data_IF_694322821012
#
_entry.id   IF_694322821012
#
_cell.length_a   1.000
_cell.length_b   1.000
_cell.length_c   1.000
_cell.angle_alpha   90.00
_cell.angle_beta   90.00
_cell.angle_gamma   90.00
#
_symmetry.space_group_name_H-M   'P 1'
#
loop_
_entity.id
_entity.type
_entity.pdbx_description
1 polymer ?
#
# COMPACT_ATOMS: atom_id res chain seq x y z
N UNK A 1 -29.15 42.76 33.40
CA UNK A 1 -28.57 41.53 32.89
C UNK A 1 -28.48 41.07 31.75
N UNK A 2 -27.37 41.02 31.69
CA UNK A 2 -26.41 40.57 30.47
C UNK A 2 -26.43 39.17 30.14
N UNK A 3 -26.80 38.25 29.64
CA UNK A 3 -26.38 36.60 28.95
C UNK A 3 -25.75 36.74 28.19
N UNK A 4 -24.97 36.26 28.13
CA UNK A 4 -23.33 35.96 27.15
C UNK A 4 -24.17 34.82 27.01
N UNK A 5 -23.92 34.57 25.30
CA UNK A 5 -24.20 33.20 24.66
C UNK A 5 -22.82 32.79 24.71
N UNK A 6 -22.82 31.41 25.20
CA UNK A 6 -22.08 30.38 25.56
C UNK A 6 -21.89 29.56 24.48
N UNK A 7 -20.62 30.39 23.54
CA UNK A 7 -20.07 29.35 22.62
C UNK A 7 -19.82 27.68 22.70
N UNK A 8 -20.78 26.98 22.55
CA UNK A 8 -19.90 25.68 22.35
C UNK A 8 -18.78 25.25 21.67
N UNK A 9 -17.96 25.15 21.47
CA UNK A 9 -16.84 24.70 20.71
C UNK A 9 -17.50 23.78 19.71
N UNK A 10 -17.28 24.10 18.53
CA UNK A 10 -17.50 22.55 17.52
C UNK A 10 -17.02 21.54 17.73
N UNK A 11 -17.87 19.98 17.99
CA UNK A 11 -17.79 19.27 17.90
C UNK A 11 -16.23 18.65 16.76
N UNK A 12 -14.61 18.16 16.88
CA UNK A 12 -14.10 17.75 16.28
C UNK A 12 -14.37 16.44 15.74
N UNK A 13 -15.20 16.65 14.59
CA UNK A 13 -15.55 14.97 14.31
C UNK A 13 -14.69 14.46 13.35
N UNK A 14 -13.85 13.80 13.75
CA UNK A 14 -12.87 12.87 13.22
C UNK A 14 -13.45 12.41 11.43
N UNK A 15 -12.67 12.60 10.53
CA UNK A 15 -12.53 12.27 9.00
C UNK A 15 -11.89 11.85 8.93
N UNK A 16 -12.17 10.43 9.32
CA UNK A 16 -11.59 9.10 8.11
C UNK A 16 -11.98 9.10 6.90
N UNK A 17 -11.48 9.32 6.28
CA UNK A 17 -11.29 9.59 4.01
C UNK A 17 -12.03 8.17 3.96
N UNK A 18 -12.99 8.74 3.27
CA UNK A 18 -14.06 7.52 2.69
C UNK A 18 -13.60 7.27 1.63
N UNK A 19 -13.51 6.73 0.34
CA UNK A 19 -13.67 6.50 -1.29
C UNK A 19 -15.26 6.95 -1.92
N UNK A 20 -16.18 8.21 -1.21
CA UNK A 20 -17.00 9.05 -1.95
C UNK A 20 -16.97 9.96 -2.36
N UNK A 21 -17.10 10.49 -3.54
CA UNK A 21 -16.90 11.39 -4.43
C UNK A 21 -18.96 12.22 -4.86
N UNK A 22 -18.71 13.04 -4.60
CA UNK A 22 -19.58 14.25 -5.30
C UNK A 22 -19.30 14.61 -6.17
N UNK A 23 -20.87 14.77 -7.58
CA UNK A 23 -20.35 15.60 -8.80
C UNK A 23 -20.60 17.41 -8.46
N UNK A 24 -21.59 17.89 -7.35
CA UNK A 24 -21.20 19.05 -7.04
C UNK A 24 -20.35 19.45 -6.16
N UNK A 25 -19.15 18.68 -5.82
CA UNK A 25 -17.86 18.88 -4.94
C UNK A 25 -17.00 19.23 -5.63
N UNK A 26 -16.50 18.62 -7.10
CA UNK A 26 -15.69 18.32 -7.58
C UNK A 26 -14.93 19.74 -7.62
N UNK A 27 -13.67 19.71 -7.16
CA UNK A 27 -12.80 20.82 -7.30
C UNK A 27 -12.18 20.90 -8.78
N UNK A 28 -12.78 22.34 -9.40
CA UNK A 28 -12.12 22.82 -10.62
C UNK A 28 -10.66 22.86 -11.03
N UNK A 29 -9.87 23.09 -10.30
CA UNK A 29 -8.51 23.01 -9.94
C UNK A 29 -8.28 21.56 -10.95
N UNK A 30 -8.72 20.34 -11.00
CA UNK A 30 -8.09 19.27 -11.35
C UNK A 30 -7.58 18.69 -12.57
N UNK A 31 -6.39 18.07 -12.33
CA UNK A 31 -6.29 18.13 -13.93
C UNK A 31 -7.45 16.88 -14.94
N UNK A 32 -7.92 17.64 -15.96
CA UNK A 32 -9.65 16.88 -16.82
C UNK A 32 -8.92 15.57 -17.10
N UNK A 33 -9.99 15.28 -17.22
CA UNK A 33 -10.35 13.24 -17.54
C UNK A 33 -9.96 13.43 -18.66
N UNK A 34 -9.22 12.68 -19.39
CA UNK A 34 -9.02 11.88 -20.87
C UNK A 34 -10.02 11.13 -21.29
N UNK A 35 -11.01 11.21 -22.01
CA UNK A 35 -11.56 10.13 -22.57
C UNK A 35 -11.22 9.61 -24.00
N UNK A 36 -10.34 8.40 -23.72
CA UNK A 36 -10.13 7.83 -25.39
C UNK A 36 -11.33 6.96 -26.18
N UNK A 37 -11.97 7.09 -26.41
CA UNK A 37 -13.23 6.02 -27.55
C UNK A 37 -12.57 5.51 -28.50
N UNK A 38 -13.08 4.13 -28.63
CA UNK A 38 -12.79 3.22 -29.29
C UNK A 38 -14.04 2.43 -30.16
N UNK A 39 -14.74 3.44 -30.97
CA UNK A 39 -16.28 2.69 -31.47
C UNK A 39 -16.24 1.16 -31.85
N UNK A 40 -14.90 0.69 -32.66
CA UNK A 40 -14.94 -0.41 -32.79
C UNK A 40 -14.48 -1.64 -32.19
N UNK A 41 -13.91 -1.67 -30.87
CA UNK A 41 -13.08 -2.57 -29.82
C UNK A 41 -11.86 -2.92 -30.67
N UNK A 42 -10.75 -1.74 -31.42
CA UNK A 42 -9.66 -2.24 -31.96
C UNK A 42 -8.62 -2.78 -31.02
N UNK A 43 -7.95 -3.42 -31.50
CA UNK A 43 -7.18 -4.03 -30.31
C UNK A 43 -5.89 -2.87 -30.46
N UNK A 44 -5.42 -2.37 -31.01
CA UNK A 44 -4.62 -1.27 -30.89
C UNK A 44 -4.40 -0.10 -29.41
N UNK A 45 -5.93 0.13 -29.73
CA UNK A 45 -6.08 0.82 -28.46
C UNK A 45 -5.61 0.20 -27.39
N UNK A 46 -5.66 -0.90 -27.02
CA UNK A 46 -5.19 -1.39 -25.79
C UNK A 46 -4.07 -1.68 -25.77
N UNK A 47 -3.46 -1.83 -26.57
CA UNK A 47 -2.39 -2.29 -26.77
C UNK A 47 -1.53 -1.31 -26.67
N UNK A 48 -1.92 0.32 -27.25
CA UNK A 48 -1.17 1.44 -26.81
C UNK A 48 -1.00 1.69 -25.53
N UNK A 49 -2.72 1.23 -24.86
CA UNK A 49 -2.37 1.77 -23.63
C UNK A 49 -1.40 1.06 -22.56
N UNK A 50 -1.49 -0.66 -22.91
CA UNK A 50 -0.63 -1.26 -22.27
C UNK A 50 1.08 -0.89 -22.30
N UNK A 51 1.48 -0.37 -23.72
CA UNK A 51 2.34 0.40 -23.89
C UNK A 51 2.89 1.36 -23.43
N UNK A 52 1.84 2.48 -22.44
CA UNK A 52 1.76 3.17 -21.96
C UNK A 52 2.31 2.88 -20.45
N UNK A 53 2.43 1.98 -19.89
CA UNK A 53 2.87 1.48 -18.43
C UNK A 53 3.94 2.02 -18.20
N UNK A 54 4.39 2.79 -17.36
CA UNK A 54 5.76 3.69 -17.04
C UNK A 54 5.93 3.61 -15.48
N UNK A 55 5.42 2.73 -15.05
CA UNK A 55 6.13 3.03 -13.48
C UNK A 55 7.15 4.10 -13.04
N UNK A 56 8.33 3.98 -13.61
CA UNK A 56 9.20 4.68 -13.03
C UNK A 56 9.19 6.11 -13.45
N UNK A 57 8.04 6.72 -14.36
CA UNK A 57 7.44 7.52 -14.64
C UNK A 57 6.09 8.00 -13.94
N UNK A 58 5.71 7.50 -12.87
CA UNK A 58 4.44 7.25 -12.17
C UNK A 58 3.29 7.43 -13.37
N UNK A 59 3.62 6.48 -14.30
CA UNK A 59 2.29 6.40 -14.65
C UNK A 59 1.90 4.57 -14.86
N UNK A 60 0.56 4.66 -14.59
CA UNK A 60 0.37 3.31 -14.43
C UNK A 60 -1.15 3.24 -15.38
N UNK A 61 -0.58 1.93 -16.00
CA UNK A 61 -2.02 1.61 -16.84
C UNK A 61 -2.45 -0.06 -16.05
N UNK A 62 -4.14 0.34 -16.12
CA UNK A 62 -4.82 -0.69 -15.19
C UNK A 62 -5.49 -1.34 -16.25
N UNK A 63 -5.41 -2.67 -16.11
CA UNK A 63 -6.74 -3.65 -16.84
C UNK A 63 -7.81 -4.45 -16.15
N UNK A 64 -8.87 -3.42 -15.63
CA UNK A 64 -9.67 -3.60 -15.04
C UNK A 64 -10.02 -5.59 -14.53
N UNK A 65 -10.20 -6.06 -13.96
CA UNK A 65 -10.67 -7.72 -13.98
C UNK A 65 -12.05 -8.01 -14.52
N UNK A 66 -12.35 -8.39 -15.83
CA UNK A 66 -13.24 -8.52 -16.53
C UNK A 66 -14.98 -9.16 -15.43
N UNK A 67 -15.65 -8.14 -15.46
CA UNK A 67 -17.06 -8.80 -14.50
C UNK A 67 -17.02 -9.02 -13.11
N UNK A 68 -16.03 -8.23 -12.42
CA UNK A 68 -15.66 -7.78 -11.08
C UNK A 68 -16.32 -6.89 -10.92
N UNK A 69 -17.84 -7.03 -9.77
CA UNK A 69 -18.89 -5.82 -9.25
C UNK A 69 -18.67 -5.76 -8.43
N UNK A 70 -17.47 -6.43 -7.50
CA UNK A 70 -17.30 -6.33 -6.33
C UNK A 70 -17.02 -4.72 -6.03
N UNK A 71 -16.80 -4.05 -4.86
CA UNK A 71 -16.44 -2.51 -4.67
C UNK A 71 -15.48 -2.63 -4.80
N UNK A 72 -14.55 -3.34 -3.96
CA UNK A 72 -12.99 -3.52 -3.87
C UNK A 72 -12.46 -3.78 -4.88
N UNK A 73 -12.59 -4.62 -5.85
CA UNK A 73 -12.38 -5.87 -6.82
C UNK A 73 -11.23 -4.59 -7.74
N UNK A 74 -11.86 -3.51 -8.38
CA UNK A 74 -11.09 -2.48 -9.14
C UNK A 74 -9.88 -1.85 -8.15
N UNK A 75 -9.92 -1.46 -6.68
CA UNK A 75 -8.74 -1.30 -5.69
C UNK A 75 -7.55 -2.33 -5.95
N UNK A 76 -8.53 -3.70 -5.82
CA UNK A 76 -7.47 -4.41 -6.16
C UNK A 76 -6.73 -4.51 -7.44
N UNK A 77 -7.09 -4.29 -8.59
CA UNK A 77 -6.58 -4.09 -9.97
C UNK A 77 -5.56 -3.22 -10.09
N UNK A 78 -5.92 -1.49 -9.02
CA UNK A 78 -4.98 -0.50 -9.04
C UNK A 78 -3.86 -1.49 -8.30
N UNK A 79 -3.98 -2.20 -7.00
CA UNK A 79 -3.14 -2.22 -6.06
C UNK A 79 -2.36 -3.37 -6.56
N UNK A 80 -2.56 -4.57 -7.50
CA UNK A 80 -1.92 -5.30 -8.75
C UNK A 80 -1.04 -4.71 -9.57
N UNK A 81 -1.51 -3.58 -10.49
CA UNK A 81 -0.84 -2.41 -11.39
C UNK A 81 0.49 -1.64 -10.41
N UNK A 82 0.31 -1.54 -9.34
CA UNK A 82 1.13 -1.27 -8.40
C UNK A 82 2.04 -1.70 -8.32
N UNK A 83 2.15 -3.06 -8.84
CA UNK A 83 3.42 -4.10 -8.50
C UNK A 83 3.30 -4.87 -7.38
N UNK A 84 1.83 -4.48 -6.20
CA UNK A 84 1.49 -5.01 -5.15
C UNK A 84 0.79 -6.30 -5.28
N UNK A 85 0.84 -7.06 -4.66
CA UNK A 85 0.22 -8.34 -4.33
C UNK A 85 -0.85 -8.53 -3.23
N UNK A 86 -1.97 -9.35 -3.55
CA UNK A 86 -2.78 -9.55 -2.34
C UNK A 86 -2.09 -10.88 -1.81
N UNK A 87 -2.63 -11.12 -0.30
CA UNK A 87 -2.13 -12.10 0.02
C UNK A 87 -2.79 -13.57 -0.89
N UNK A 88 -2.03 -15.26 -0.89
CA UNK A 88 -2.28 -16.32 -1.25
C UNK A 88 -3.65 -16.85 -1.63
N UNK A 89 -4.51 -16.80 -2.49
CA UNK A 89 -5.84 -17.41 -2.11
C UNK A 89 -6.39 -18.74 -1.18
N UNK A 90 -4.99 -19.81 -1.15
CA UNK A 90 -4.54 -20.73 0.46
C UNK A 90 -4.88 -20.19 1.33
N UNK A 91 -4.51 -18.88 1.56
CA UNK A 91 -4.75 -18.68 3.33
C UNK A 91 -5.87 -18.02 3.52
N UNK A 92 -6.35 -17.71 4.53
CA UNK A 92 -8.02 -16.99 4.85
C UNK A 92 -7.98 -15.30 4.09
N UNK A 93 -8.03 -14.82 4.07
CA UNK A 93 -8.24 -13.33 2.86
C UNK A 93 -8.49 -12.68 4.29
N UNK A 94 -7.78 -11.88 4.16
CA UNK A 94 -7.23 -10.88 5.58
C UNK A 94 -8.60 -9.53 5.80
N UNK A 95 -9.30 -9.54 6.77
CA UNK A 95 -10.28 -8.61 6.64
C UNK A 95 -10.54 -7.12 5.72
N UNK A 96 -9.45 -6.85 5.18
CA UNK A 96 -8.80 -5.22 4.78
C UNK A 96 -9.50 -5.96 2.90
N UNK A 97 -9.20 -7.45 2.28
CA UNK A 97 -9.49 -7.19 1.54
C UNK A 97 -11.08 -7.49 0.73
N UNK A 98 -12.08 -7.86 2.07
CA UNK A 98 -13.38 -7.88 1.56
C UNK A 98 -13.74 -6.23 1.98
N UNK A 99 -13.46 -5.77 2.70
CA UNK A 99 -13.83 -4.10 2.84
C UNK A 99 -13.20 -3.30 1.82
N UNK A 100 -14.08 -2.90 0.70
CA UNK A 100 -14.21 -1.72 -0.20
C UNK A 100 -13.11 -0.53 0.30
N UNK A 101 -13.89 0.11 1.62
CA UNK A 101 -13.38 1.37 1.66
C UNK A 101 -11.65 1.33 2.31
N UNK A 102 -11.30 0.17 2.60
CA UNK A 102 -10.34 -0.30 3.18
C UNK A 102 -8.89 -0.63 2.06
N UNK A 103 -9.52 -1.05 0.66
CA UNK A 103 -8.87 -1.80 -0.24
C UNK A 103 -8.49 -0.44 -0.71
N UNK A 104 -9.42 0.81 -0.93
CA UNK A 104 -9.52 1.71 -1.82
C UNK A 104 -8.52 2.54 -0.76
N UNK A 105 -8.57 3.03 0.39
CA UNK A 105 -7.19 3.40 1.13
C UNK A 105 -6.03 2.61 0.75
N UNK A 106 -5.53 1.28 0.93
CA UNK A 106 -4.52 1.04 0.50
C UNK A 106 -3.79 1.63 -0.81
N UNK A 107 -4.94 1.59 -1.48
CA UNK A 107 -4.80 2.15 -2.85
C UNK A 107 -4.04 3.27 -3.10
N UNK A 108 -4.83 4.50 -2.51
CA UNK A 108 -4.45 5.67 -2.35
C UNK A 108 -3.43 5.65 -1.77
N UNK A 109 -2.88 4.85 -0.64
CA UNK A 109 -1.98 5.05 -0.26
C UNK A 109 -0.84 4.79 -0.55
N UNK A 110 -0.53 4.27 -1.47
CA UNK A 110 0.40 3.28 -2.77
C UNK A 110 0.68 4.05 -3.31
N UNK A 111 -0.27 5.12 -4.25
CA UNK A 111 -0.76 5.46 -4.65
C UNK A 111 0.26 7.51 -4.99
N UNK A 112 0.24 7.66 -3.43
CA UNK A 112 0.65 8.66 -2.92
C UNK A 112 2.38 8.18 -2.64
N UNK A 113 2.84 7.02 -2.12
CA UNK A 113 3.98 7.19 -1.34
C UNK A 113 4.77 6.44 -2.83
N UNK A 114 4.05 6.22 -3.88
CA UNK A 114 5.29 5.72 -5.04
C UNK A 114 5.09 6.85 -6.05
N UNK A 115 4.83 7.72 -5.80
CA UNK A 115 4.70 9.26 -6.74
C UNK A 115 4.08 9.05 -8.10
N UNK A 116 2.58 8.44 -7.79
CA UNK A 116 1.62 8.06 -8.98
C UNK A 116 1.31 9.30 -9.57
N UNK A 117 1.45 9.99 -10.92
CA UNK A 117 0.29 10.94 -11.20
C UNK A 117 -0.42 10.51 -12.45
N UNK A 118 -0.22 9.69 -13.26
CA UNK A 118 -1.41 9.17 -14.06
C UNK A 118 -2.02 7.70 -14.02
N UNK A 119 -2.69 7.69 -13.92
CA UNK A 119 -3.81 6.09 -14.31
C UNK A 119 -4.17 6.40 -15.50
N UNK A 120 -3.98 5.10 -16.45
CA UNK A 120 -4.71 4.81 -17.95
C UNK A 120 -5.49 3.30 -17.37
N UNK A 121 -7.09 3.66 -16.94
CA UNK A 121 -8.03 2.75 -17.14
C UNK A 121 -8.43 2.34 -18.39
N UNK A 122 -8.31 0.79 -18.98
CA UNK A 122 -8.57 -0.02 -19.70
C UNK A 122 -10.12 -0.38 -19.80
N UNK A 123 -10.53 -0.37 -20.45
CA UNK A 123 -11.82 -0.97 -21.11
C UNK A 123 -13.04 -0.30 -19.86
N UNK A 124 -12.83 1.02 -19.40
CA UNK A 124 -13.89 1.68 -18.64
C UNK A 124 -14.63 1.93 -18.75
N UNK A 125 -15.22 1.22 -20.14
CA UNK A 125 -17.52 0.84 -19.92
C UNK A 125 -17.36 -0.52 -19.07
N UNK A 126 -16.54 -0.87 -18.80
CA UNK A 126 -17.43 -2.34 -18.07
C UNK A 126 -16.57 -2.01 -16.57
N UNK A 127 -16.85 -1.06 -15.42
CA UNK A 127 -16.40 -0.68 -14.91
C UNK A 127 -17.55 -0.25 -14.06
N UNK A 128 -18.40 -0.62 -12.95
CA UNK A 128 -19.32 0.29 -12.12
C UNK A 128 -19.74 1.74 -12.13
N UNK A 129 -20.41 1.95 -12.31
CA UNK A 129 -20.84 3.51 -11.16
C UNK A 129 -20.25 3.63 -9.85
N UNK A 130 -20.49 2.76 -9.18
CA UNK A 130 -19.69 3.07 -7.78
C UNK A 130 -18.42 2.73 -7.92
N UNK A 131 -17.26 2.20 -8.84
CA UNK A 131 -16.10 2.16 -9.58
C UNK A 131 -15.51 3.52 -9.65
N UNK A 132 -16.33 3.71 -10.71
CA UNK A 132 -15.76 5.40 -11.14
C UNK A 132 -15.77 6.60 -10.00
N UNK A 133 -17.33 6.67 -9.29
CA UNK A 133 -17.13 7.73 -8.47
C UNK A 133 -15.68 7.27 -7.06
N UNK A 134 -15.38 5.89 -6.77
CA UNK A 134 -14.49 5.99 -6.01
C UNK A 134 -12.53 6.16 -6.99
N UNK A 135 -12.83 5.92 -8.20
CA UNK A 135 -11.86 6.25 -9.13
C UNK A 135 -11.41 8.28 -9.19
N UNK A 136 -12.69 8.92 -9.04
CA UNK A 136 -13.60 10.22 -9.24
C UNK A 136 -12.52 10.59 -7.23
N UNK A 137 -12.71 9.86 -6.22
CA UNK A 137 -12.22 10.31 -5.28
C UNK A 137 -10.89 10.06 -4.97
N UNK A 138 -10.52 9.04 -5.40
CA UNK A 138 -8.99 8.78 -5.76
C UNK A 138 -8.25 10.16 -6.34
N UNK A 139 -8.83 10.51 -7.49
CA UNK A 139 -8.72 11.55 -7.98
C UNK A 139 -8.62 12.90 -7.34
N UNK A 140 -9.43 13.18 -6.57
CA UNK A 140 -9.55 14.37 -5.78
C UNK A 140 -8.66 14.24 -5.02
N UNK A 141 -8.44 13.26 -4.02
CA UNK A 141 -7.47 12.84 -2.66
C UNK A 141 -6.12 12.89 -3.14
N UNK A 142 -5.30 12.65 -4.23
CA UNK A 142 -4.44 12.12 -4.61
C UNK A 142 -3.45 13.16 -6.22
N UNK A 143 -5.06 14.05 -6.85
CA UNK A 143 -4.14 15.05 -7.73
C UNK A 143 -3.68 14.83 -9.01
N UNK A 144 -3.73 13.08 -9.12
CA UNK A 144 -3.83 12.20 -10.58
C UNK A 144 -4.17 13.00 -11.67
N UNK A 145 -3.98 12.73 -12.74
CA UNK A 145 -4.50 12.54 -14.12
C UNK A 145 -5.22 10.76 -14.40
N UNK A 146 -6.17 11.18 -14.96
CA UNK A 146 -6.86 9.72 -15.24
C UNK A 146 -7.28 10.10 -16.91
N UNK A 147 -6.97 8.80 -17.68
CA UNK A 147 -7.08 8.50 -18.70
C UNK A 147 -8.03 6.89 -19.17
N UNK A 148 -9.44 7.13 -19.31
CA UNK A 148 -10.14 6.09 -19.80
C UNK A 148 -10.78 5.54 -21.22
N UNK A 149 -10.02 4.53 -21.24
CA UNK A 149 -10.10 3.61 -22.14
C UNK A 149 -11.33 3.21 -22.84
N UNK A 150 -12.79 3.24 -23.24
CA UNK A 150 -13.88 3.09 -23.75
C UNK A 150 -14.20 2.43 -24.57
N UNK A 151 -14.13 1.04 -25.11
CA UNK A 151 -14.78 0.64 -26.14
C UNK A 151 -16.19 0.65 -26.28
N UNK A 152 -16.95 1.14 -27.87
CA UNK A 152 -17.93 1.13 -27.78
C UNK A 152 -18.63 2.30 -27.38
N UNK A 153 -20.15 2.61 -27.46
CA UNK A 153 -21.06 3.52 -26.62
C UNK A 153 -20.62 3.87 -24.94
N UNK A 154 -20.68 5.19 -25.07
CA UNK A 154 -20.25 5.94 -23.54
C UNK A 154 -21.01 5.26 -22.62
N UNK A 155 -21.14 4.45 -21.68
CA UNK A 155 -22.59 4.10 -20.43
C UNK A 155 -22.69 5.61 -19.72
N UNK A 156 -24.18 5.36 -19.37
CA UNK A 156 -25.06 6.43 -18.47
C UNK A 156 -23.88 6.67 -16.85
N UNK A 157 -23.73 6.29 -16.26
CA UNK A 157 -22.39 6.33 -14.86
C UNK A 157 -21.94 7.38 -15.66
N UNK A 158 -20.71 6.85 -16.47
CA UNK A 158 -19.43 7.81 -17.21
C UNK A 158 -20.12 9.09 -17.63
N UNK A 159 -21.19 9.11 -18.31
CA UNK A 159 -21.40 10.39 -19.00
C UNK A 159 -22.32 11.02 -17.83
N UNK A 160 -22.35 10.97 -16.63
CA UNK A 160 -22.90 11.64 -15.63
C UNK A 160 -21.66 11.99 -15.07
N UNK A 161 -20.39 11.32 -15.07
CA UNK A 161 -19.07 11.83 -14.27
C UNK A 161 -18.71 12.83 -15.42
N UNK A 162 -18.83 12.72 -16.44
CA UNK A 162 -18.15 13.51 -17.55
C UNK A 162 -18.82 14.77 -17.72
N UNK A 163 -20.09 14.72 -17.40
CA UNK A 163 -20.67 16.22 -17.25
C UNK A 163 -20.82 16.63 -15.63
N UNK A 164 -20.06 15.96 -14.50
CA UNK A 164 -19.76 17.35 -13.66
C UNK A 164 -18.28 17.29 -13.81
N UNK A 165 -17.49 16.41 -14.42
CA UNK A 165 -16.23 16.61 -14.30
C UNK A 165 -15.19 17.28 -15.93
N UNK A 166 -14.50 18.24 -15.60
CA UNK A 166 -13.83 18.85 -17.10
C UNK A 166 -13.13 17.58 -17.67
N UNK A 167 -13.59 17.56 -18.64
CA UNK A 167 -13.16 16.59 -19.77
C UNK A 167 -12.61 16.95 -20.88
N UNK A 168 -11.21 16.13 -21.63
CA UNK A 168 -11.18 16.10 -23.05
C UNK A 168 -11.10 14.67 -23.79
N UNK A 169 -12.32 14.87 -24.98
CA UNK A 169 -12.11 13.48 -25.97
C UNK A 169 -11.07 13.19 -26.88
N UNK A 170 -10.78 11.99 -27.15
CA UNK A 170 -9.81 11.43 -27.90
C UNK A 170 -10.20 10.63 -28.88
N UNK A 171 -11.03 10.58 -29.68
CA UNK A 171 -11.62 9.81 -31.26
C UNK A 171 -11.00 9.15 -32.09
N UNK A 172 -9.76 9.44 -32.34
CA UNK A 172 -9.11 8.80 -33.39
C UNK A 172 -7.62 7.89 -32.51
N UNK A 173 -7.39 6.77 -33.04
CA UNK A 173 -6.59 6.03 -32.73
C UNK A 173 -5.17 6.97 -33.15
N UNK A 174 -4.54 7.44 -33.32
CA UNK A 174 -3.59 8.57 -33.76
C UNK A 174 -3.43 9.63 -32.69
N UNK A 175 -4.48 10.04 -32.38
CA UNK A 175 -4.62 11.07 -31.19
C UNK A 175 -3.87 10.32 -29.76
N UNK A 176 -4.66 9.63 -29.54
CA UNK A 176 -4.87 8.42 -28.46
C UNK A 176 -3.20 7.58 -28.48
N UNK A 177 -2.36 7.75 -29.74
CA UNK A 177 -1.16 7.47 -29.52
C UNK A 177 -0.14 8.18 -29.00
N UNK A 178 -0.64 9.75 -29.99
CA UNK A 178 0.34 10.59 -29.51
C UNK A 178 0.15 11.19 -27.84
N UNK A 179 -1.20 10.94 -27.16
CA UNK A 179 -1.62 11.43 -25.76
C UNK A 179 -0.55 10.14 -24.73
N UNK A 180 -0.95 9.30 -25.07
CA UNK A 180 -0.55 7.78 -24.21
C UNK A 180 1.48 7.61 -24.70
N UNK A 181 1.79 8.30 -25.58
CA UNK A 181 3.58 8.55 -25.74
C UNK A 181 3.87 9.80 -25.21
N UNK A 182 2.56 10.74 -25.44
CA UNK A 182 3.42 11.90 -24.55
C UNK A 182 3.41 11.32 -23.18
N UNK A 183 4.40 11.71 -22.19
CA UNK A 183 4.18 11.33 -20.91
C UNK A 183 3.73 12.64 -19.81
N UNK A 184 3.47 12.49 -18.98
CA UNK A 184 3.12 13.72 -18.18
C UNK A 184 4.46 13.77 -17.83
N UNK A 185 4.72 15.64 -17.56
CA UNK A 185 6.23 16.20 -17.09
C UNK A 185 6.72 15.24 -15.77
N UNK A 186 7.74 14.46 -15.93
CA UNK A 186 8.39 13.51 -15.29
C UNK A 186 8.45 14.37 -13.99
N UNK A 187 7.57 13.31 -13.07
CA UNK A 187 7.97 13.22 -11.45
C UNK A 187 9.07 12.98 -11.00
N UNK A 188 9.77 13.67 -9.92
CA UNK A 188 11.05 13.20 -9.17
C UNK A 188 10.27 11.64 -9.27
N UNK A 189 11.06 10.61 -9.84
CA UNK A 189 10.92 9.54 -9.40
C UNK A 189 11.12 9.04 -7.47
N UNK A 190 9.91 7.91 -7.07
CA UNK A 190 10.47 7.77 -6.22
C UNK A 190 11.91 7.34 -5.62
N UNK A 191 12.39 7.23 -4.47
CA UNK A 191 13.58 7.39 -4.35
C UNK A 191 14.05 6.13 -3.79
N UNK A 192 13.06 5.06 -4.75
CA UNK A 192 13.95 3.41 -4.51
C UNK A 192 12.99 2.67 -5.98
N UNK A 193 13.43 2.14 -6.42
CA UNK A 193 12.78 1.60 -8.18
C UNK A 193 12.34 0.31 -7.45
N UNK A 194 10.90 0.62 -6.88
CA UNK A 194 9.74 -0.08 -6.14
C UNK A 194 9.06 -1.46 -7.63
N UNK A 195 9.58 -0.39 -9.04
CA UNK A 195 8.95 -1.32 -10.20
C UNK A 195 9.70 -2.88 -10.74
N UNK A 196 11.02 -2.65 -10.38
CA UNK A 196 11.64 -3.84 -10.56
C UNK A 196 10.83 -5.50 -9.19
N UNK A 197 9.97 -5.90 -9.73
CA UNK A 197 9.38 -6.89 -9.20
C UNK A 197 9.81 -8.22 -9.17
N UNK A 198 9.72 -8.66 -7.46
CA UNK A 198 10.67 -10.22 -7.37
C UNK A 198 9.11 -10.64 -8.22
N UNK A 199 9.17 -12.46 -8.31
CA UNK A 199 8.71 -13.39 -8.38
C UNK A 199 7.47 -13.27 -7.78
N UNK A 200 6.16 -13.82 -8.08
CA UNK A 200 5.40 -13.90 -7.23
C UNK A 200 3.73 -15.14 -8.25
N UNK A 201 3.64 -16.16 -7.66
CA UNK A 201 4.19 -16.73 -6.14
C UNK A 201 5.26 -16.83 -6.43
N UNK A 202 6.09 -17.29 -5.05
CA UNK A 202 7.19 -17.27 -4.93
C UNK A 202 7.91 -19.02 -5.26
N UNK A 203 9.30 -18.97 -5.89
CA UNK A 203 9.34 -20.24 -6.64
C UNK A 203 9.68 -20.76 -5.52
N UNK A 204 9.67 -22.58 -5.77
CA UNK A 204 9.50 -23.46 -4.60
C UNK A 204 11.16 -23.27 -4.35
N UNK A 205 12.35 -23.16 -5.25
CA UNK A 205 13.86 -22.94 -4.72
C UNK A 205 14.18 -21.87 -3.90
N UNK A 206 13.00 -21.09 -4.14
CA UNK A 206 13.45 -19.21 -3.81
C UNK A 206 14.67 -19.62 -2.30
N UNK A 207 15.65 -18.98 -2.26
CA UNK A 207 16.44 -19.06 -0.76
C UNK A 207 15.56 -18.23 0.40
N UNK A 208 15.27 -18.72 1.42
CA UNK A 208 15.17 -17.78 2.79
C UNK A 208 15.75 -17.21 3.18
N UNK A 209 15.68 -16.46 4.18
CA UNK A 209 16.21 -15.24 5.39
C UNK A 209 15.83 -15.44 6.47
N UNK A 210 17.09 -15.45 7.49
CA UNK A 210 16.75 -15.55 8.44
C UNK A 210 16.83 -14.29 9.26
N UNK A 211 15.99 -13.62 10.15
CA UNK A 211 16.03 -12.44 10.23
C UNK A 211 17.21 -12.16 11.08
N UNK A 212 17.56 -10.53 11.70
CA UNK A 212 18.94 -10.60 12.66
C UNK A 212 17.75 -10.84 13.85
N UNK A 213 18.91 -11.24 15.31
CA UNK A 213 18.28 -11.67 16.24
C UNK A 213 17.70 -10.44 16.92
N UNK A 214 16.92 -11.29 18.07
CA UNK A 214 15.49 -10.12 18.12
C UNK A 214 16.19 -9.82 19.42
N UNK A 215 16.11 -8.21 19.22
CA UNK A 215 16.32 -7.11 20.22
C UNK A 215 15.80 -7.49 21.90
N UNK A 216 16.45 -6.85 22.47
CA UNK A 216 15.95 -7.13 23.94
C UNK A 216 14.15 -6.33 24.26
N UNK A 217 14.70 -5.15 24.01
CA UNK A 217 13.71 -3.57 23.73
C UNK A 217 13.16 -3.24 22.84
N UNK A 218 12.34 -3.13 22.83
CA UNK A 218 11.00 -2.82 23.71
C UNK A 218 10.70 -4.63 24.09
N UNK A 219 10.57 -4.45 25.40
CA UNK A 219 10.31 -5.87 25.82
C UNK A 219 8.69 -5.64 25.49
N UNK A 220 8.54 -6.90 24.37
CA UNK A 220 7.40 -7.60 24.20
C UNK A 220 6.64 -8.47 25.28
N UNK A 221 4.78 -8.10 25.27
CA UNK A 221 4.64 -8.96 26.35
C UNK A 221 5.03 -10.21 25.88
N UNK A 222 5.37 -10.88 26.92
CA UNK A 222 5.37 -12.42 27.11
C UNK A 222 4.28 -12.74 26.59
N UNK A 223 4.04 -13.65 25.44
CA UNK A 223 3.42 -14.03 24.86
C UNK A 223 2.52 -14.82 25.96
N UNK A 224 1.54 -15.02 26.29
CA UNK A 224 0.44 -15.88 27.29
C UNK A 224 0.23 -17.36 25.74
N UNK A 225 1.33 -18.34 26.49
CA UNK A 225 1.15 -19.76 25.55
C UNK A 225 -0.17 -19.44 25.22
N UNK A 226 -0.25 -19.13 23.41
CA UNK A 226 -1.55 -19.01 22.40
C UNK A 226 -2.22 -20.14 23.72
N UNK A 227 -3.44 -19.56 24.22
CA UNK A 227 -4.57 -20.61 24.76
C UNK A 227 -5.93 -19.33 24.58
N UNK A 228 -6.09 -18.77 23.52
CA UNK A 228 -7.41 -18.51 22.87
C UNK A 228 -8.02 -19.54 22.77
N UNK A 229 -9.13 -20.05 23.52
CA UNK A 229 -9.79 -20.91 22.53
C UNK A 229 -10.58 -20.67 21.13
N UNK A 230 -10.85 -21.39 20.42
CA UNK A 230 -11.58 -21.16 18.94
C UNK A 230 -10.93 -20.69 18.76
N UNK A 231 -9.92 -20.74 17.79
CA UNK A 231 -9.40 -21.33 16.41
C UNK A 231 -7.79 -21.85 16.17
N UNK A 232 -7.66 -22.69 15.35
CA UNK A 232 -6.21 -23.04 15.28
C UNK A 232 -5.15 -22.26 15.43
N UNK A 233 -4.07 -22.59 16.40
CA UNK A 233 -3.04 -22.25 16.45
C UNK A 233 -2.63 -21.77 15.34
N UNK A 234 -1.79 -20.86 14.49
CA UNK A 234 -1.08 -20.95 13.09
C UNK A 234 0.38 -21.73 13.97
N UNK A 235 0.47 -22.79 14.09
CA UNK A 235 1.24 -23.28 14.19
C UNK A 235 2.82 -23.00 12.77
N UNK A 236 3.47 -22.56 13.09
CA UNK A 236 4.76 -22.15 12.59
C UNK A 236 4.86 -23.91 11.88
N UNK A 237 4.97 -23.78 10.93
CA UNK A 237 5.46 -25.37 10.21
C UNK A 237 6.43 -26.33 11.11
N UNK A 238 6.65 -27.14 11.49
CA UNK A 238 6.97 -27.74 12.56
C UNK A 238 8.44 -27.66 11.79
N UNK A 239 9.47 -27.63 13.13
CA UNK A 239 11.07 -26.94 13.46
C UNK A 239 11.67 -28.21 12.08
N UNK A 240 11.12 -29.33 12.05
CA UNK A 240 12.11 -30.23 11.10
C UNK A 240 12.45 -30.37 9.62
N UNK A 241 11.57 -29.23 9.02
CA UNK A 241 12.10 -29.39 7.92
C UNK A 241 11.96 -27.81 7.18
N UNK A 242 12.44 -27.12 7.89
CA UNK A 242 13.04 -25.76 7.42
C UNK A 242 14.32 -25.78 6.72
N UNK A 243 13.90 -25.23 5.18
CA UNK A 243 15.15 -25.15 3.87
C UNK A 243 16.21 -24.32 4.33
N UNK A 244 17.51 -24.60 4.48
CA UNK A 244 18.65 -23.85 4.40
C UNK A 244 18.28 -21.70 4.32
N UNK A 245 18.66 -21.68 5.43
CA UNK A 245 18.68 -20.24 5.69
C UNK A 245 19.79 -19.08 5.40
N UNK A 246 19.71 -18.39 4.90
CA UNK A 246 20.60 -17.55 4.68
C UNK A 246 20.44 -16.19 6.01
N UNK A 247 21.49 -16.46 6.84
CA UNK A 247 21.64 -14.95 7.60
C UNK A 247 21.33 -13.48 6.69
N UNK A 248 20.45 -12.98 7.49
CA UNK A 248 20.09 -11.51 7.03
C UNK A 248 20.85 -10.47 8.32
N UNK A 249 21.78 -9.52 7.90
CA UNK A 249 22.65 -8.99 9.04
C UNK A 249 21.45 -8.17 9.57
N UNK A 250 21.96 -7.32 10.78
CA UNK A 250 20.75 -6.08 11.15
C UNK A 250 21.89 -4.79 10.39
N UNK A 251 20.79 -4.30 10.11
CA UNK A 251 21.09 -3.01 9.46
C UNK A 251 21.49 -1.81 10.84
N UNK A 252 22.88 -1.68 10.59
CA UNK A 252 23.77 -1.00 11.69
C UNK A 252 23.79 0.22 10.83
N UNK A 253 24.19 -0.06 9.42
CA UNK A 253 25.01 1.69 8.72
C UNK A 253 23.98 1.81 7.27
N UNK A 254 23.67 2.94 6.84
CA UNK A 254 23.37 3.57 6.30
C UNK A 254 23.91 2.87 4.83
N UNK A 255 25.23 2.83 4.58
CA UNK A 255 25.85 2.93 3.78
C UNK A 255 26.24 1.61 2.81
N UNK A 256 25.47 0.43 3.64
CA UNK A 256 26.06 -0.65 3.13
C UNK A 256 25.12 -1.39 2.18
N UNK A 257 25.09 -1.45 1.05
CA UNK A 257 24.28 -1.49 -0.20
C UNK A 257 24.98 -3.49 -0.11
N UNK A 258 24.16 -4.30 0.78
CA UNK A 258 24.16 -5.41 0.97
C UNK A 258 22.84 -6.27 -0.09
N UNK A 259 23.41 -6.94 -1.15
CA UNK A 259 22.50 -7.78 -2.64
C UNK A 259 21.08 -8.81 -1.49
N UNK A 260 21.78 -9.24 -0.18
CA UNK A 260 20.58 -9.61 0.61
C UNK A 260 19.22 -8.36 1.11
N UNK A 261 19.24 -7.84 1.05
CA UNK A 261 19.00 -6.59 1.75
C UNK A 261 17.82 -5.98 0.20
N UNK A 262 18.81 -5.87 -0.65
CA UNK A 262 17.86 -5.50 -2.08
C UNK A 262 17.14 -6.71 -2.44
N UNK A 263 17.66 -7.88 -2.50
CA UNK A 263 16.79 -8.93 -2.74
C UNK A 263 15.60 -9.28 -1.97
N UNK A 264 15.67 -8.84 -0.32
CA UNK A 264 14.47 -8.83 0.40
C UNK A 264 13.43 -7.74 0.56
N UNK A 265 14.17 -6.50 0.13
CA UNK A 265 13.13 -5.21 -0.31
C UNK A 265 12.28 -5.40 -1.52
N UNK A 266 13.19 -5.99 -2.80
CA UNK A 266 11.89 -6.39 -3.80
C UNK A 266 11.13 -6.93 -3.36
N UNK A 267 11.37 -8.36 -2.77
CA UNK A 267 10.14 -9.63 -2.07
C UNK A 267 9.11 -8.65 -0.99
N UNK A 268 9.42 -7.79 -0.22
CA UNK A 268 8.48 -6.94 0.28
C UNK A 268 7.81 -5.98 -0.24
N UNK A 269 8.22 -5.42 -1.30
CA UNK A 269 8.11 -4.42 -2.31
C UNK A 269 6.40 -4.82 -3.33
N UNK A 270 7.25 -6.09 -3.51
CA UNK A 270 6.09 -6.51 -4.37
C UNK A 270 5.19 -7.62 -3.78
N UNK A 271 5.56 -8.25 -2.77
CA UNK A 271 4.41 -9.46 -2.36
C UNK A 271 3.86 -9.35 -1.00
N UNK A 272 3.58 -7.37 -0.50
CA UNK A 272 2.87 -7.45 0.15
C UNK A 272 1.88 -5.98 -0.25
N UNK A 273 0.69 -6.31 -0.23
CA UNK A 273 0.14 -5.14 -0.91
C UNK A 273 -0.45 -4.42 0.31
N UNK A 274 -0.69 -4.69 1.64
CA UNK A 274 -1.16 -3.58 2.39
C UNK A 274 0.26 -2.76 3.71
N UNK A 275 -0.02 -1.22 3.01
CA UNK A 275 0.93 -0.59 3.55
C UNK A 275 1.46 -0.81 4.72
N UNK A 276 0.87 -0.87 5.92
CA UNK A 276 1.46 -1.35 7.55
C UNK A 276 1.74 -2.72 7.55
N UNK A 277 1.73 -3.80 6.80
CA UNK A 277 2.29 -5.21 7.17
C UNK A 277 3.55 -5.15 6.14
N UNK A 278 3.54 -3.98 4.67
CA UNK A 278 4.81 -4.23 4.96
C UNK A 278 5.86 -3.05 5.47
N UNK A 279 5.07 -2.18 5.67
CA UNK A 279 6.15 -1.26 6.96
C UNK A 279 6.80 -2.27 8.05
N UNK A 280 6.14 -2.93 8.84
CA UNK A 280 6.06 -3.91 9.72
C UNK A 280 6.87 -5.31 9.26
N UNK A 281 7.28 -5.44 8.32
CA UNK A 281 7.76 -6.93 7.55
C UNK A 281 9.07 -6.18 7.19
N UNK A 282 9.18 -4.71 6.65
CA UNK A 282 10.71 -3.68 6.81
C UNK A 282 11.33 -4.07 7.77
N UNK A 283 10.63 -3.32 9.09
CA UNK A 283 11.79 -3.15 10.14
C UNK A 283 11.63 -4.72 11.13
N UNK A 284 11.04 -5.42 10.81
CA UNK A 284 11.37 -7.06 11.06
C UNK A 284 12.74 -7.33 10.66
N UNK A 285 12.93 -7.19 9.04
CA UNK A 285 14.14 -7.22 8.15
C UNK A 285 15.23 -6.38 8.47
N UNK A 286 15.14 -5.40 9.25
CA UNK A 286 16.02 -5.01 9.43
C UNK A 286 16.59 -4.98 10.78
N UNK A 287 15.67 -5.04 11.90
CA UNK A 287 16.00 -5.07 13.17
C UNK A 287 16.10 -6.44 13.87
N UNK A 288 15.38 -7.28 13.55
CA UNK A 288 14.63 -8.58 14.07
C UNK A 288 13.83 -8.07 14.92
N UNK A 289 12.80 -7.42 14.81
CA UNK A 289 11.93 -7.43 16.20
C UNK A 289 11.02 -8.62 15.53
N UNK A 290 10.25 -9.03 17.05
CA UNK A 290 9.29 -10.01 17.01
C UNK A 290 7.90 -9.27 16.56
N UNK A 291 6.71 -9.91 16.00
CA UNK A 291 5.18 -9.18 15.99
C UNK A 291 4.94 -8.83 16.89
N UNK A 292 5.16 -9.60 18.26
CA UNK A 292 4.88 -8.49 19.34
C UNK A 292 5.39 -7.32 20.16
N UNK A 293 6.40 -7.23 19.34
CA UNK A 293 7.30 -5.93 19.69
C UNK A 293 6.98 -4.76 18.79
N UNK A 294 6.80 -5.12 17.85
CA UNK A 294 6.51 -4.00 16.52
C UNK A 294 5.31 -3.08 17.18
N UNK A 295 4.07 -3.30 18.05
CA UNK A 295 3.56 -2.62 18.31
C UNK A 295 3.94 -1.11 19.46
N UNK A 296 5.43 -1.68 19.69
CA UNK A 296 5.89 -0.84 20.70
C UNK A 296 6.53 -0.36 20.31
N UNK A 297 7.09 -0.21 19.35
CA UNK A 297 8.19 0.71 18.98
C UNK A 297 7.77 2.09 18.61
N UNK A 298 8.88 2.70 19.08
CA UNK A 298 9.00 4.26 18.54
C UNK A 298 9.57 5.16 17.65
N UNK A 299 9.48 5.73 16.86
CA UNK A 299 10.59 6.43 15.96
C UNK A 299 11.11 7.81 16.98
N UNK A 300 12.53 8.30 16.80
CA UNK A 300 12.68 9.61 17.14
C UNK A 300 11.88 11.08 16.80
N UNK A 301 11.35 11.58 17.96
CA UNK A 301 10.72 12.56 17.60
C UNK A 301 11.64 13.69 17.98
N UNK A 302 11.21 15.33 18.38
CA UNK A 302 11.91 15.91 18.49
C UNK A 302 11.67 16.26 19.69
N UNK A 303 10.60 16.09 20.42
CA UNK A 303 10.05 15.68 22.43
C UNK A 303 11.07 14.36 22.36
N UNK A 304 11.24 13.52 21.79
CA UNK A 304 11.30 12.17 22.05
C UNK A 304 12.74 11.55 21.23
N UNK A 305 14.52 12.13 21.46
CA UNK A 305 15.02 12.28 20.26
C UNK A 305 16.03 10.49 20.23
N UNK A 306 15.48 9.79 21.37
CA UNK A 306 15.67 8.24 21.47
C UNK A 306 14.33 7.34 21.59
N UNK A 307 14.34 7.24 19.94
CA UNK A 307 13.50 6.10 19.08
C UNK A 307 14.20 5.20 19.20
N UNK A 308 13.51 3.53 19.10
CA UNK A 308 13.70 2.00 18.54
C UNK A 308 13.82 2.28 17.16
N UNK A 309 14.20 2.61 16.59
CA UNK A 309 14.33 2.32 15.18
C UNK A 309 15.35 3.95 15.06
N UNK A 310 16.45 3.21 14.08
CA UNK A 310 17.59 4.04 13.74
C UNK A 310 16.55 5.39 12.81
N UNK A 311 17.56 6.57 13.01
CA UNK A 311 16.79 7.64 12.38
C UNK A 311 17.18 7.34 11.01
N UNK A 312 17.83 6.94 10.45
CA UNK A 312 18.45 6.61 9.03
C UNK A 312 17.85 5.45 8.27
N UNK A 313 16.89 5.02 7.81
CA UNK A 313 16.10 3.89 6.88
C UNK A 313 16.74 3.81 5.68
N UNK A 314 17.14 3.03 5.20
CA UNK A 314 17.29 2.82 3.62
C UNK A 314 16.24 3.29 2.87
N UNK A 315 16.58 3.17 1.80
CA UNK A 315 15.51 4.53 0.69
C UNK A 315 14.23 3.53 0.77
N UNK A 316 14.05 2.17 0.81
CA UNK A 316 13.29 1.09 0.29
C UNK A 316 12.55 0.73 1.62
N UNK A 317 12.97 1.20 2.29
CA UNK A 317 12.33 0.63 3.89
C UNK A 317 11.36 2.13 4.16
N UNK A 318 11.89 3.44 3.86
CA UNK A 318 11.61 4.53 4.23
C UNK A 318 10.33 4.71 3.46
N UNK A 319 10.32 4.26 2.62
CA UNK A 319 9.11 4.68 0.92
C UNK A 319 8.22 3.52 2.16
N UNK A 320 8.67 2.52 1.95
CA UNK A 320 7.09 1.50 2.62
C UNK A 320 6.85 2.12 4.29
N UNK A 321 7.64 3.22 5.13
CA UNK A 321 7.31 3.15 6.16
C UNK A 321 5.91 4.50 5.31
N UNK A 322 6.42 5.73 4.82
CA UNK A 322 5.58 6.57 4.48
C UNK A 322 4.34 5.88 4.02
N UNK A 323 4.17 4.96 2.55
CA UNK A 323 2.98 4.67 2.73
C UNK A 323 2.43 4.07 3.73
N UNK A 324 2.66 3.60 4.91
CA UNK A 324 2.28 3.07 6.05
C UNK A 324 1.59 4.47 6.64
N UNK A 325 2.35 5.47 7.09
CA UNK A 325 2.24 6.40 7.54
C UNK A 325 0.99 7.36 6.98
N UNK A 326 0.99 7.46 5.51
CA UNK A 326 -0.24 8.18 4.72
C UNK A 326 -1.51 6.82 5.03
N UNK A 327 -1.14 5.99 4.93
CA UNK A 327 -2.61 4.76 5.16
C UNK A 327 -2.92 5.21 6.15
N UNK A 328 -2.14 5.61 7.84
CA UNK A 328 -3.09 5.86 9.10
C UNK A 328 -3.38 6.82 8.86
N UNK A 329 -3.35 8.38 8.26
CA UNK A 329 -3.56 9.38 8.37
C UNK A 329 -4.59 9.32 7.43
N UNK A 330 -4.71 8.76 6.72
CA UNK A 330 -5.92 8.30 5.60
C UNK A 330 -8.06 7.43 6.54
N UNK A 331 -6.96 7.01 7.85
CA UNK A 331 -7.99 6.57 9.06
C UNK A 331 -8.01 8.00 10.15
N UNK A 332 -7.38 8.38 9.94
CA UNK A 332 -7.54 9.77 11.11
C UNK A 332 -7.43 9.35 12.00
N UNK A 333 -6.82 8.77 12.04
CA UNK A 333 -5.62 7.58 13.66
C UNK A 333 -5.00 8.68 14.57
N UNK A 334 -4.46 9.63 13.60
CA UNK A 334 -3.26 10.60 14.23
C UNK A 334 -3.66 11.87 14.64
N UNK A 335 -4.10 12.08 15.95
CA UNK A 335 -4.35 13.47 16.48
C UNK A 335 -3.50 14.63 16.57
N UNK A 336 -3.45 15.44 15.67
CA UNK A 336 -2.45 16.55 15.07
C UNK A 336 -2.25 17.22 16.55
N UNK A 337 -3.30 17.62 17.34
CA UNK A 337 -3.62 18.30 18.56
C UNK A 337 -3.29 17.72 19.47
N UNK A 338 -2.73 16.44 19.72
CA UNK A 338 -2.58 15.86 20.50
C UNK A 338 -0.41 15.53 21.00
N UNK A 339 0.18 15.48 22.06
CA UNK A 339 1.61 15.26 21.94
C UNK A 339 1.68 13.78 21.08
N UNK A 340 2.64 13.91 20.45
CA UNK A 340 2.93 12.65 19.91
C UNK A 340 2.88 11.29 20.28
N UNK A 341 3.55 11.39 21.84
CA UNK A 341 3.12 9.95 22.48
C UNK A 341 1.51 9.90 23.08
N UNK A 342 0.60 10.85 22.84
CA UNK A 342 -0.51 10.30 23.30
C UNK A 342 -0.89 10.16 22.07
N UNK A 343 -0.58 10.83 20.92
CA UNK A 343 -1.34 10.87 19.69
C UNK A 343 -1.06 9.57 18.60
N UNK A 344 -0.03 8.82 19.20
CA UNK A 344 0.36 7.67 18.52
C UNK A 344 1.44 8.37 17.44
N UNK A 345 1.37 9.57 17.00
CA UNK A 345 2.71 10.19 16.10
C UNK A 345 4.24 9.67 16.09
N UNK A 346 4.21 9.45 17.43
CA UNK A 346 5.76 8.82 17.47
C UNK A 346 5.90 7.27 17.14
N UNK A 347 4.97 6.76 16.99
CA UNK A 347 5.15 5.02 16.33
C UNK A 347 5.33 5.14 14.62
N UNK A 348 5.80 4.35 14.07
CA UNK A 348 6.35 3.92 12.99
C UNK A 348 4.98 3.82 12.14
N UNK A 349 4.56 3.08 12.58
CA UNK A 349 3.05 2.69 12.24
C UNK A 349 1.84 2.25 13.34
N UNK A 350 0.47 1.72 12.76
CA UNK A 350 -0.65 1.19 14.03
C UNK A 350 -0.51 -0.33 13.59
N UNK A 351 -0.31 -1.26 14.46
CA UNK A 351 -0.83 -2.41 14.26
C UNK A 351 -1.83 -3.29 15.08
N UNK A 352 -2.92 -3.14 15.00
CA UNK A 352 -4.14 -3.68 16.05
C UNK A 352 -3.72 -5.39 16.47
N UNK A 353 -4.54 -5.73 17.56
CA UNK A 353 -4.12 -7.02 18.08
C UNK A 353 -4.33 -7.86 16.61
N UNK A 354 -5.75 -8.15 15.61
CA UNK A 354 -5.45 -8.04 14.88
C UNK A 354 -4.75 -8.82 13.54
N UNK A 355 -3.92 -7.83 13.43
CA UNK A 355 -2.44 -7.45 12.17
C UNK A 355 -1.45 -8.36 12.34
N UNK A 356 -0.84 -8.49 13.36
CA UNK A 356 -0.32 -10.06 13.92
C UNK A 356 -0.16 -11.08 13.20
N UNK A 357 -1.07 -12.19 13.13
CA UNK A 357 -1.20 -13.03 12.36
C UNK A 357 -1.10 -12.62 10.65
N UNK A 358 -1.54 -11.60 10.11
CA UNK A 358 -1.10 -10.99 8.77
C UNK A 358 0.31 -10.32 8.21
N UNK A 359 0.83 -9.94 9.74
CA UNK A 359 2.33 -9.74 9.62
C UNK A 359 3.08 -10.74 9.13
N UNK A 360 3.01 -11.58 10.21
CA UNK A 360 3.32 -13.13 10.45
C UNK A 360 3.30 -13.66 8.64
N UNK A 361 2.38 -13.81 8.09
CA UNK A 361 2.08 -14.61 7.00
C UNK A 361 2.75 -13.61 6.04
N UNK A 362 3.07 -12.44 5.76
CA UNK A 362 3.47 -11.66 5.13
C UNK A 362 5.13 -11.85 4.73
N UNK A 363 5.33 -11.89 6.53
CA UNK A 363 6.96 -12.08 6.52
C UNK A 363 7.25 -13.51 5.87
N UNK A 364 6.24 -15.12 5.89
CA UNK A 364 6.59 -16.11 5.83
C UNK A 364 6.22 -15.41 3.58
N UNK A 365 5.69 -15.29 3.53
CA UNK A 365 5.44 -14.59 1.57
C UNK A 365 6.61 -13.99 1.13
N UNK A 366 7.44 -13.49 2.11
CA UNK A 366 8.93 -13.07 1.80
C UNK A 366 9.60 -14.01 1.48
N UNK A 367 9.30 -14.66 2.45
CA UNK A 367 10.42 -16.45 2.71
C UNK A 367 11.65 -15.50 3.78
N UNK A 368 10.89 -14.99 4.91
CA UNK A 368 11.79 -14.17 6.07
C UNK A 368 11.47 -15.66 6.77
N UNK A 369 12.41 -15.65 8.00
CA UNK A 369 12.07 -16.09 9.49
C UNK A 369 12.58 -15.97 10.09
N UNK A 370 11.79 -15.91 11.48
CA UNK A 370 12.99 -15.64 12.84
C UNK A 370 13.85 -16.43 13.19
N UNK A 371 15.36 -15.25 13.16
CA UNK A 371 16.05 -16.03 13.97
C UNK A 371 16.20 -17.13 15.11
N UNK A 372 16.85 -18.27 14.63
CA UNK A 372 17.67 -19.26 16.21
C UNK A 372 18.03 -18.69 17.19
N UNK A 373 16.86 -18.96 18.34
CA UNK A 373 17.48 -18.96 19.89
C UNK A 373 18.84 -19.45 19.84
N UNK A 374 20.05 -19.17 19.68
CA UNK A 374 21.17 -19.73 20.09
C UNK A 374 21.10 -19.93 21.91
N UNK A 375 20.36 -21.55 22.00
CA UNK A 375 20.48 -21.98 23.25
C UNK A 375 22.25 -21.54 23.67
N UNK A 376 22.51 -21.18 24.48
CA UNK A 376 24.10 -21.14 24.91
C UNK A 376 24.39 -22.61 25.17
N UNK A 377 25.29 -23.09 24.44
CA UNK A 377 25.79 -24.65 25.22
C UNK A 377 25.99 -24.41 26.86
N UNK A 378 25.63 -24.95 27.30
CA UNK A 378 26.28 -25.32 28.74
C UNK A 378 27.16 -25.84 28.57
N UNK A 379 28.33 -25.24 28.56
CA UNK A 379 29.84 -25.55 28.87
C UNK A 379 29.83 -26.70 30.44
N UNK A 380 29.98 -27.97 30.23
CA UNK A 380 30.13 -28.85 31.42
C UNK A 380 31.18 -28.93 31.63
#
# INVERSE_FOLDING_TARGET
MTSTPSSTPPDATFHEWTPAWSPDHTDPALPPVTLITDTHDHPAYTTTAIAAHQPELGRITVHPTPLATAPAYLAHDLIRALGKHLPSPDIDPPWWTGNADESWRVAAAWTKALNISHYVICRAHRITGRHLEHLMALRELTRIHLTLVVSGPTPAALATILKAAAHHQINTLENARQHLNQGPSPQAPASYPWWHSAPFPAPHDEPWYELPPRPRRPAGTPGEITTSSHRTPTRLPSTDSRPPTIALPAHTQPDTHSPHHETVAQRIHTRIAHPVHAAAVAIRALTGYSTDQLPQITIATPQHPRGDLPTDLPDWARLLQDAARIHTGLKDYIRQDLPAHLSGANRPFRLGSWDRNDVAHATEACHLVAARVRRARQRT
#
